data_IF_873139648840
#
_entry.id   IF_873139648840
#
_cell.length_a   1.000
_cell.length_b   1.000
_cell.length_c   1.000
_cell.angle_alpha   90.00
_cell.angle_beta   90.00
_cell.angle_gamma   90.00
#
_symmetry.space_group_name_H-M   'P 1'
#
loop_
_entity.id
_entity.type
_entity.pdbx_description
1 polymer ?
#
# COMPACT_ATOMS: atom_id res chain seq x y z
N UNK A 1 -12.79 -56.69 13.59
CA UNK A 1 -12.83 -55.47 13.61
C UNK A 1 -11.69 -54.72 13.29
N UNK A 2 -11.06 -54.60 12.18
CA UNK A 2 -9.60 -54.01 11.67
C UNK A 2 -9.50 -52.31 12.06
N UNK A 3 -8.62 -52.23 13.14
CA UNK A 3 -8.67 -50.51 13.85
C UNK A 3 -7.87 -49.62 13.15
N UNK A 4 -8.25 -49.40 11.71
CA UNK A 4 -7.79 -48.67 11.21
C UNK A 4 -6.40 -47.39 11.78
N UNK A 5 -4.98 -47.23 11.97
CA UNK A 5 -4.41 -46.74 12.77
C UNK A 5 -4.12 -45.54 11.53
N UNK A 6 -4.94 -44.28 12.19
CA UNK A 6 -4.59 -43.25 11.00
C UNK A 6 -3.26 -42.77 10.90
N UNK A 7 -2.39 -42.78 10.68
CA UNK A 7 -1.14 -41.90 10.37
C UNK A 7 -1.51 -40.18 10.21
N UNK A 8 -1.11 -39.75 11.04
CA UNK A 8 -1.30 -38.26 10.84
C UNK A 8 -0.22 -37.86 10.27
N UNK A 9 0.03 -36.82 9.29
CA UNK A 9 1.04 -36.28 8.79
C UNK A 9 1.71 -35.55 9.75
N UNK A 10 3.67 -35.35 10.10
CA UNK A 10 3.75 -34.54 10.97
C UNK A 10 2.98 -33.13 11.07
N UNK A 11 2.27 -31.84 9.90
CA UNK A 11 1.61 -30.93 10.45
C UNK A 11 0.50 -31.51 10.85
N UNK A 12 -0.18 -32.72 10.79
CA UNK A 12 -1.57 -32.55 11.59
C UNK A 12 -1.18 -32.74 13.83
N UNK A 13 -0.45 -33.60 13.34
CA UNK A 13 0.28 -33.64 14.50
C UNK A 13 0.80 -31.95 15.12
N UNK A 14 1.78 -31.65 14.92
CA UNK A 14 2.30 -30.36 14.56
C UNK A 14 0.71 -29.21 15.38
N UNK A 15 -0.04 -29.12 14.44
CA UNK A 15 -1.47 -28.32 14.25
C UNK A 15 -2.08 -28.88 15.83
N UNK A 16 -2.39 -30.06 15.76
CA UNK A 16 -3.08 -30.36 17.28
C UNK A 16 -2.42 -30.15 18.77
N UNK A 17 -0.96 -30.19 18.93
CA UNK A 17 -0.14 -29.80 19.46
C UNK A 17 -0.52 -28.98 20.19
N UNK A 18 -0.24 -27.73 18.79
CA UNK A 18 -0.40 -26.48 19.48
C UNK A 18 -1.60 -25.69 19.44
N UNK A 19 -2.95 -26.15 19.07
CA UNK A 19 -4.25 -26.37 19.34
C UNK A 19 -4.51 -27.22 20.82
N UNK A 20 -4.37 -27.89 21.05
CA UNK A 20 -4.15 -28.60 22.58
C UNK A 20 -3.20 -28.03 23.77
N UNK A 21 -2.29 -27.54 23.20
CA UNK A 21 -1.46 -26.68 24.77
C UNK A 21 -1.64 -25.29 24.85
N UNK A 22 -2.51 -24.30 23.54
CA UNK A 22 -3.57 -23.36 23.73
C UNK A 22 -4.94 -23.81 24.84
N UNK A 23 -5.32 -24.74 24.61
CA UNK A 23 -6.08 -24.79 24.93
C UNK A 23 -5.96 -25.44 26.66
N UNK A 24 -4.64 -26.04 26.90
CA UNK A 24 -4.38 -26.18 28.28
C UNK A 24 -4.14 -24.81 29.43
N UNK A 25 -2.90 -23.62 28.13
CA UNK A 25 -3.30 -22.76 28.70
C UNK A 25 -4.12 -21.66 29.30
N UNK A 26 -5.71 -21.70 28.38
CA UNK A 26 -6.56 -21.29 28.53
C UNK A 26 -7.21 -21.83 29.76
N UNK A 27 -6.94 -22.65 30.10
CA UNK A 27 -7.55 -23.41 30.97
C UNK A 27 -6.83 -22.84 32.41
N UNK A 28 -5.30 -22.90 32.63
CA UNK A 28 -4.54 -22.46 33.21
C UNK A 28 -4.56 -21.07 33.95
N UNK A 29 -4.97 -20.20 33.25
CA UNK A 29 -5.73 -18.57 32.80
C UNK A 29 -6.53 -18.42 33.77
N UNK A 30 -7.34 -19.26 33.28
CA UNK A 30 -9.00 -19.29 34.47
C UNK A 30 -8.66 -19.58 35.55
N UNK A 31 -8.03 -20.19 35.72
CA UNK A 31 -7.49 -20.87 37.39
C UNK A 31 -6.97 -20.10 38.25
N UNK A 32 -5.88 -19.54 37.53
CA UNK A 32 -4.34 -19.20 38.26
C UNK A 32 -4.62 -17.19 37.26
N UNK A 33 -5.20 -16.35 37.49
CA UNK A 33 -5.25 -15.42 36.04
C UNK A 33 -4.08 -14.53 36.65
N UNK A 34 -3.48 -14.14 37.64
CA UNK A 34 -2.00 -13.21 38.31
C UNK A 34 -1.22 -13.48 39.06
N UNK A 35 -0.65 -15.04 38.52
CA UNK A 35 0.74 -15.53 39.10
C UNK A 35 2.20 -14.99 38.06
N UNK A 36 2.89 -13.81 38.04
CA UNK A 36 3.58 -13.53 37.63
C UNK A 36 5.07 -14.88 37.43
N UNK A 37 5.17 -15.60 36.67
CA UNK A 37 6.19 -16.49 36.46
C UNK A 37 7.74 -16.30 36.20
N UNK A 38 8.69 -15.99 37.00
CA UNK A 38 10.09 -15.85 36.79
C UNK A 38 10.33 -16.85 35.45
N UNK A 39 10.57 -16.37 34.20
CA UNK A 39 10.87 -17.34 32.85
C UNK A 39 12.88 -17.08 32.65
N UNK A 40 13.80 -17.90 33.23
CA UNK A 40 14.58 -17.45 32.75
C UNK A 40 15.42 -18.24 31.32
N UNK A 41 15.50 -16.84 30.65
CA UNK A 41 15.60 -17.48 28.87
C UNK A 41 17.26 -17.25 28.38
N UNK A 42 17.74 -18.09 28.02
CA UNK A 42 19.29 -18.02 27.28
C UNK A 42 18.57 -17.40 26.00
N UNK A 43 19.60 -16.41 26.16
CA UNK A 43 19.28 -16.22 24.06
C UNK A 43 20.89 -16.05 23.43
N UNK A 44 20.46 -15.59 22.03
CA UNK A 44 21.62 -15.84 21.34
C UNK A 44 22.28 -14.53 21.60
N UNK A 45 23.95 -13.93 21.27
CA UNK A 45 24.68 -12.56 21.18
C UNK A 45 24.00 -11.49 20.53
N UNK A 46 23.65 -12.19 19.42
CA UNK A 46 22.35 -10.84 18.71
C UNK A 46 21.17 -10.77 19.10
N UNK A 47 20.92 -12.20 19.43
CA UNK A 47 19.18 -11.27 19.93
C UNK A 47 19.31 -10.33 21.38
N UNK A 48 20.50 -10.78 22.42
CA UNK A 48 20.80 -9.93 22.98
C UNK A 48 20.88 -8.49 23.03
N UNK A 49 21.71 -8.36 21.93
CA UNK A 49 21.76 -7.26 21.50
C UNK A 49 20.34 -5.80 21.10
N UNK A 50 19.73 -6.83 19.97
CA UNK A 50 18.83 -6.32 19.83
C UNK A 50 18.02 -5.68 20.97
N UNK A 51 17.78 -6.72 22.20
CA UNK A 51 16.91 -6.16 22.90
C UNK A 51 17.47 -5.14 24.14
N UNK A 52 18.73 -5.39 24.02
CA UNK A 52 19.69 -4.01 24.79
C UNK A 52 19.46 -2.64 24.12
N UNK A 53 19.31 -2.75 22.12
CA UNK A 53 19.61 -1.63 22.17
C UNK A 53 17.69 -1.34 22.10
N UNK A 54 17.01 -2.00 22.09
CA UNK A 54 15.32 -1.77 22.43
C UNK A 54 14.96 -1.05 23.93
N UNK A 55 15.42 -1.84 24.54
CA UNK A 55 15.69 -1.28 26.47
C UNK A 55 15.75 0.18 26.67
N UNK A 56 17.32 0.31 26.18
CA UNK A 56 17.71 1.83 25.92
C UNK A 56 16.95 2.71 25.22
N UNK A 57 16.22 2.37 24.53
CA UNK A 57 14.79 3.24 23.56
C UNK A 57 14.26 3.21 24.53
N UNK A 58 13.35 2.33 25.06
CA UNK A 58 12.04 2.20 25.74
C UNK A 58 12.26 2.77 26.77
N UNK A 59 13.44 2.83 27.98
CA UNK A 59 13.74 3.39 28.76
C UNK A 59 13.42 2.18 30.00
N UNK A 60 13.43 1.03 29.54
CA UNK A 60 13.28 -0.30 30.49
C UNK A 60 14.33 -1.04 30.90
N UNK A 61 14.45 -2.16 31.34
CA UNK A 61 14.86 -3.55 31.30
C UNK A 61 14.62 -4.10 30.08
N UNK A 62 16.08 -4.82 29.95
CA UNK A 62 15.76 -5.92 28.47
C UNK A 62 14.95 -7.21 29.00
N UNK A 63 14.53 -7.47 30.33
CA UNK A 63 13.53 -8.55 30.69
C UNK A 63 12.18 -8.00 30.71
N UNK A 64 11.98 -6.53 30.47
CA UNK A 64 10.59 -5.49 30.59
C UNK A 64 10.51 -5.82 29.34
N UNK A 65 11.39 -5.68 28.18
CA UNK A 65 11.05 -5.39 26.81
C UNK A 65 11.02 -7.16 25.85
N UNK A 66 11.58 -8.14 26.18
CA UNK A 66 11.38 -9.58 26.16
C UNK A 66 9.72 -9.94 26.63
N UNK A 67 9.68 -9.58 27.75
CA UNK A 67 8.19 -10.12 28.42
C UNK A 67 7.42 -9.36 27.36
N UNK A 68 7.29 -8.27 27.32
CA UNK A 68 6.01 -7.40 26.29
C UNK A 68 6.29 -8.35 24.71
N UNK A 69 7.28 -8.56 24.43
CA UNK A 69 7.15 -9.20 23.13
C UNK A 69 6.59 -10.83 23.38
N UNK A 70 7.17 -11.66 24.28
CA UNK A 70 6.66 -12.85 24.18
C UNK A 70 5.16 -12.52 24.86
N UNK A 71 4.56 -11.68 25.23
CA UNK A 71 3.16 -11.55 26.22
C UNK A 71 2.54 -11.17 24.51
N UNK A 72 3.18 -10.05 23.99
CA UNK A 72 2.44 -9.61 22.66
C UNK A 72 1.82 -11.25 21.50
N UNK A 73 3.01 -11.85 21.62
CA UNK A 73 2.99 -12.99 20.92
C UNK A 73 2.27 -13.90 21.36
N UNK A 74 2.07 -14.27 22.87
CA UNK A 74 1.28 -15.25 23.84
C UNK A 74 -0.19 -15.15 23.01
N UNK A 75 -0.85 -13.74 23.82
CA UNK A 75 -1.89 -12.91 23.15
C UNK A 75 -2.37 -12.96 21.79
N UNK A 76 -1.85 -12.59 20.76
CA UNK A 76 -2.24 -13.01 19.67
C UNK A 76 -2.41 -14.62 19.53
N UNK A 77 -1.87 -15.52 19.99
CA UNK A 77 -1.87 -16.90 19.86
C UNK A 77 -3.11 -17.54 20.54
N UNK A 78 -3.31 -17.25 22.17
CA UNK A 78 -4.30 -17.23 22.68
C UNK A 78 -5.57 -16.46 22.93
N UNK A 79 -6.04 -15.00 22.69
CA UNK A 79 -6.99 -14.50 22.26
C UNK A 79 -7.82 -14.49 21.14
N UNK A 80 -7.49 -15.21 20.13
CA UNK A 80 -7.74 -15.32 18.68
C UNK A 80 -8.62 -14.24 18.37
N UNK A 81 -10.09 -14.62 18.82
CA UNK A 81 -10.99 -13.55 18.23
C UNK A 81 -11.11 -11.91 19.26
N UNK A 82 -10.33 -11.81 20.39
CA UNK A 82 -10.23 -10.35 20.83
C UNK A 82 -9.08 -10.11 20.26
N UNK A 83 -7.75 -10.98 19.86
CA UNK A 83 -6.81 -10.30 19.20
C UNK A 83 -6.84 -9.70 18.12
N UNK A 84 -7.98 -10.70 17.13
CA UNK A 84 -8.07 -10.17 16.52
C UNK A 84 -8.80 -9.14 15.72
N UNK A 85 -10.06 -8.30 16.76
CA UNK A 85 -10.59 -7.02 17.13
C UNK A 85 -9.87 -6.02 17.63
N UNK A 86 -8.67 -6.54 18.29
CA UNK A 86 -7.74 -5.41 19.13
C UNK A 86 -6.69 -5.51 17.52
N UNK A 87 -6.32 -6.19 16.73
CA UNK A 87 -5.34 -6.02 15.55
C UNK A 87 -6.28 -5.08 14.56
N UNK A 88 -7.81 -5.21 14.40
CA UNK A 88 -8.24 -4.34 13.76
C UNK A 88 -7.97 -2.48 13.92
N UNK A 89 -8.73 -2.08 15.41
CA UNK A 89 -8.31 -1.16 16.08
C UNK A 89 -6.81 -0.73 15.70
N UNK A 90 -5.40 -1.63 16.01
CA UNK A 90 -4.13 -1.56 15.34
C UNK A 90 -3.87 -0.89 14.58
N UNK A 91 -4.25 -1.57 13.54
CA UNK A 91 -4.27 -1.50 12.05
C UNK A 91 -4.58 0.21 11.66
N UNK A 92 -6.25 0.25 11.84
CA UNK A 92 -6.71 1.64 12.24
C UNK A 92 -5.81 2.31 12.44
N UNK A 93 -5.18 2.59 13.11
CA UNK A 93 -4.46 3.43 14.07
C UNK A 93 -2.82 3.78 13.23
N UNK A 94 -2.76 2.55 12.90
CA UNK A 94 -1.27 2.33 12.04
C UNK A 94 -1.90 2.99 10.59
N UNK A 95 -2.90 3.13 10.20
CA UNK A 95 -3.14 3.96 8.66
C UNK A 95 -3.47 5.02 9.09
N UNK A 96 -3.92 5.57 9.88
CA UNK A 96 -3.72 7.23 10.68
C UNK A 96 -2.80 7.66 10.58
N UNK A 97 -1.40 7.10 11.34
CA UNK A 97 -0.07 7.24 11.26
C UNK A 97 0.22 7.43 10.19
N UNK A 98 0.55 6.61 9.24
CA UNK A 98 0.83 6.38 7.87
C UNK A 98 0.42 7.36 7.35
N UNK A 99 -0.74 8.31 6.94
CA UNK A 99 -1.53 9.12 6.32
C UNK A 99 -0.74 10.40 7.33
N UNK A 100 0.17 10.79 8.20
CA UNK A 100 0.01 12.03 9.09
C UNK A 100 -0.62 12.51 9.59
N UNK A 101 -2.25 11.80 10.09
CA UNK A 101 -2.75 12.56 10.47
C UNK A 101 -3.37 12.67 11.89
N UNK A 102 -3.79 13.95 12.27
CA UNK A 102 -3.86 14.25 14.08
C UNK A 102 -5.19 13.04 13.87
N UNK A 103 -5.62 12.95 14.94
CA UNK A 103 -7.08 11.95 15.27
C UNK A 103 -7.85 13.64 15.47
N UNK A 104 -7.86 14.73 15.17
CA UNK A 104 -8.96 15.41 14.83
C UNK A 104 -8.99 15.36 12.99
N UNK A 105 -7.84 15.20 12.22
CA UNK A 105 -8.03 15.44 11.13
C UNK A 105 -8.54 13.98 10.69
N UNK A 106 -8.28 12.53 11.09
CA UNK A 106 -8.75 11.21 11.64
C UNK A 106 -10.11 11.18 11.28
N UNK A 107 -11.00 12.24 12.33
CA UNK A 107 -12.12 12.00 13.08
C UNK A 107 -12.79 12.66 11.57
N UNK A 108 -12.76 13.70 11.34
CA UNK A 108 -13.10 14.83 9.70
C UNK A 108 -13.13 13.67 8.62
N UNK A 109 -12.42 12.98 8.35
CA UNK A 109 -12.09 11.90 7.23
C UNK A 109 -13.45 10.84 7.25
N UNK A 110 -13.16 10.13 9.22
CA UNK A 110 -13.51 8.94 9.29
C UNK A 110 -15.47 9.47 9.55
N UNK A 111 -15.82 10.56 10.11
CA UNK A 111 -16.81 10.85 10.75
C UNK A 111 -18.13 10.45 9.87
N UNK A 112 -18.17 10.91 8.08
CA UNK A 112 -18.71 10.21 7.20
C UNK A 112 -18.90 8.74 7.44
N UNK A 113 -18.06 7.73 8.10
CA UNK A 113 -18.57 6.43 8.06
C UNK A 113 -19.35 6.14 9.84
N UNK A 114 -19.45 7.47 10.27
CA UNK A 114 -20.05 7.44 12.15
C UNK A 114 -19.05 7.11 13.26
N UNK A 115 -17.57 7.63 12.72
CA UNK A 115 -16.54 7.74 13.66
C UNK A 115 -16.19 9.19 14.27
N UNK A 116 -16.05 9.64 15.36
CA UNK A 116 -16.16 10.51 15.71
C UNK A 116 -14.60 10.59 16.53
N UNK A 117 -14.21 11.65 17.00
CA UNK A 117 -13.15 11.79 17.78
C UNK A 117 -13.07 11.37 19.32
N UNK A 118 -14.38 11.40 19.69
CA UNK A 118 -14.49 10.61 20.91
C UNK A 118 -14.28 8.74 20.96
N UNK A 119 -14.66 8.09 19.73
CA UNK A 119 -14.32 6.94 19.63
C UNK A 119 -12.62 6.62 19.12
N UNK A 120 -12.21 7.74 18.34
CA UNK A 120 -10.99 7.43 18.40
C UNK A 120 -9.78 7.67 19.10
N UNK A 121 -10.25 8.46 20.22
CA UNK A 121 -9.73 8.27 21.62
C UNK A 121 -10.01 7.29 22.37
N UNK A 122 -10.93 6.10 22.25
CA UNK A 122 -11.02 5.19 22.68
C UNK A 122 -11.28 3.86 22.33
N UNK A 123 -10.31 2.79 22.16
CA UNK A 123 -10.00 1.31 22.08
C UNK A 123 -11.39 0.72 21.80
N UNK A 124 -11.94 1.00 23.01
CA UNK A 124 -13.30 -0.20 23.37
C UNK A 124 -14.53 0.72 22.36
N UNK A 125 -14.71 2.27 22.60
CA UNK A 125 -15.57 3.04 21.60
C UNK A 125 -15.48 2.37 20.15
N UNK A 126 -14.34 2.67 19.77
CA UNK A 126 -13.70 2.61 18.73
C UNK A 126 -14.16 0.91 17.84
N UNK A 127 -13.86 0.04 18.95
CA UNK A 127 -14.39 -1.59 18.42
C UNK A 127 -15.47 -1.34 18.19
N UNK A 128 -16.33 -1.20 19.35
CA UNK A 128 -18.24 -1.13 18.79
C UNK A 128 -18.47 -0.58 17.44
N UNK A 129 -17.83 0.15 17.01
CA UNK A 129 -17.75 1.19 15.77
C UNK A 129 -17.48 0.32 14.49
N UNK A 130 -16.16 -0.26 14.38
CA UNK A 130 -16.20 -1.35 13.52
C UNK A 130 -16.47 -2.36 12.54
N UNK A 131 -17.64 -2.09 12.36
CA UNK A 131 -18.53 -3.16 11.53
C UNK A 131 -17.78 -3.59 10.36
N UNK A 132 -18.28 -4.58 9.52
CA UNK A 132 -17.94 -5.32 8.36
C UNK A 132 -17.87 -4.31 7.14
N UNK A 133 -19.41 -3.40 7.14
CA UNK A 133 -19.64 -2.35 5.79
C UNK A 133 -18.87 -0.78 6.34
N UNK A 134 -18.61 -1.22 7.39
CA UNK A 134 -17.55 0.34 7.66
C UNK A 134 -16.11 0.10 7.19
N UNK A 135 -15.47 -1.14 7.72
CA UNK A 135 -14.15 -1.63 7.51
C UNK A 135 -13.79 -1.47 6.07
N UNK A 136 -14.95 -2.42 5.08
CA UNK A 136 -15.03 -1.88 3.62
C UNK A 136 -15.05 -0.30 3.16
N UNK A 137 -15.86 -0.08 3.81
CA UNK A 137 -15.93 1.71 3.26
C UNK A 137 -14.44 2.74 3.71
N UNK A 138 -13.78 2.16 5.25
CA UNK A 138 -12.76 2.85 5.67
C UNK A 138 -11.72 2.24 4.48
N UNK A 139 -11.92 0.86 4.22
CA UNK A 139 -10.47 0.23 3.15
C UNK A 139 -10.36 0.57 1.71
N UNK A 140 -11.72 0.97 1.43
CA UNK A 140 -11.78 1.93 -0.12
C UNK A 140 -11.00 2.71 -0.14
N UNK A 141 -11.74 3.97 1.25
CA UNK A 141 -10.97 5.63 1.26
C UNK A 141 -9.49 5.56 1.40
N UNK A 142 -9.09 4.84 1.97
CA UNK A 142 -7.29 4.42 2.42
C UNK A 142 -6.26 4.08 1.23
N UNK A 143 -7.57 3.34 -0.07
CA UNK A 143 -7.18 2.27 -0.87
C UNK A 143 -6.34 1.07 -0.14
N UNK A 144 -6.38 0.27 0.62
CA UNK A 144 -6.41 -0.79 1.18
C UNK A 144 -7.05 -1.95 1.11
N UNK A 145 -6.66 -3.29 1.66
CA UNK A 145 -7.36 -4.32 1.52
C UNK A 145 -8.04 -4.36 2.44
N UNK A 146 -9.38 -4.34 2.09
CA UNK A 146 -10.56 -5.05 3.67
C UNK A 146 -10.01 -6.06 4.65
N UNK A 147 -9.63 -7.68 3.90
CA UNK A 147 -9.07 -8.67 4.18
C UNK A 147 -8.14 -8.16 5.30
N UNK A 148 -6.55 -7.28 4.88
CA UNK A 148 -6.02 -6.70 5.69
C UNK A 148 -6.50 -5.49 7.18
N UNK A 149 -7.50 -5.00 6.93
CA UNK A 149 -8.02 -4.15 7.74
C UNK A 149 -8.61 -4.62 9.05
N UNK A 150 -9.25 -5.93 8.68
CA UNK A 150 -9.77 -6.74 9.48
C UNK A 150 -9.37 -8.25 9.95
N UNK A 151 -7.58 -8.16 10.05
CA UNK A 151 -7.46 -8.72 10.65
C UNK A 151 -6.86 -10.58 9.80
N UNK A 152 -7.40 -10.32 8.46
CA UNK A 152 -7.59 -11.54 7.99
C UNK A 152 -6.05 -12.11 7.00
N UNK A 153 -5.91 -11.12 6.59
CA UNK A 153 -4.36 -10.99 5.75
C UNK A 153 -3.33 -10.16 5.94
N UNK A 154 -2.14 -10.17 5.55
CA UNK A 154 -0.51 -9.87 5.58
C UNK A 154 -0.62 -8.32 4.63
N UNK A 155 -1.33 -8.73 3.89
CA UNK A 155 -1.33 -7.92 2.32
C UNK A 155 -2.29 -6.60 2.67
N UNK A 156 -1.22 -5.64 2.64
CA UNK A 156 -1.75 -4.31 2.90
C UNK A 156 -2.44 -3.78 1.58
N UNK A 157 -2.30 -3.62 0.71
CA UNK A 157 -3.09 -3.44 -0.63
C UNK A 157 -3.35 -4.36 -1.54
N UNK A 158 -4.00 -3.73 -2.93
CA UNK A 158 -3.89 -4.22 -3.60
C UNK A 158 -3.44 -4.12 -5.44
N UNK A 159 -2.10 -4.17 -6.08
CA UNK A 159 -1.83 -3.71 -7.07
C UNK A 159 -3.01 -3.84 -8.47
N UNK A 160 -3.83 -3.71 -8.10
CA UNK A 160 -4.50 -4.27 -9.56
C UNK A 160 -6.13 -3.54 -8.62
N UNK A 161 -6.27 -2.32 -8.35
CA UNK A 161 -7.26 -1.51 -8.39
C UNK A 161 -7.29 -0.76 -9.76
N UNK A 162 -6.64 -0.39 -10.77
CA UNK A 162 -6.85 0.07 -12.15
C UNK A 162 -5.67 -0.97 -13.16
N UNK A 163 -6.49 -1.12 -14.30
CA UNK A 163 -5.73 -1.52 -15.63
C UNK A 163 -5.45 -0.08 -16.11
N UNK A 164 -4.18 -0.38 -16.48
CA UNK A 164 -3.35 0.92 -17.59
C UNK A 164 -3.33 -0.04 -19.05
N UNK A 165 -2.92 -0.73 -18.90
CA UNK A 165 -2.46 -1.94 -20.21
C UNK A 165 -3.65 -2.18 -21.19
N UNK A 166 -3.25 -1.49 -22.34
CA UNK A 166 -4.52 -1.37 -23.62
C UNK A 166 -5.78 -0.70 -22.44
N UNK A 167 -6.04 0.00 -21.67
CA UNK A 167 -7.28 0.44 -20.94
C UNK A 167 -6.89 2.22 -20.77
N UNK A 168 -5.72 2.49 -21.51
CA UNK A 168 -5.15 3.95 -21.16
C UNK A 168 -6.11 4.86 -21.22
N UNK A 169 -6.80 4.65 -21.75
CA UNK A 169 -8.29 5.48 -21.97
C UNK A 169 -9.14 5.87 -20.83
N UNK A 170 -9.25 4.68 -20.07
CA UNK A 170 -9.44 4.55 -18.62
C UNK A 170 -8.94 5.15 -17.56
N UNK A 171 -7.34 4.60 -17.61
CA UNK A 171 -6.44 5.56 -16.97
C UNK A 171 -6.55 6.84 -17.03
N UNK A 172 -6.82 7.18 -18.29
CA UNK A 172 -7.00 9.40 -18.35
C UNK A 172 -8.37 9.53 -17.41
N UNK A 173 -8.99 8.35 -17.84
CA UNK A 173 -10.64 8.90 -17.45
C UNK A 173 -10.50 9.32 -15.65
N UNK A 174 -9.58 7.66 -14.97
CA UNK A 174 -9.29 8.39 -13.57
C UNK A 174 -8.90 9.65 -13.09
N UNK A 175 -7.42 9.16 -13.99
CA UNK A 175 -6.80 10.65 -13.43
C UNK A 175 -7.46 12.28 -13.82
N UNK A 176 -7.86 12.51 -14.84
CA UNK A 176 -9.21 13.17 -15.12
C UNK A 176 -10.11 13.59 -13.70
N UNK A 177 -10.94 12.84 -13.21
CA UNK A 177 -12.11 12.43 -12.75
C UNK A 177 -11.41 13.30 -11.30
N UNK A 178 -10.00 12.51 -10.93
CA UNK A 178 -9.68 12.84 -9.76
C UNK A 178 -8.97 14.38 -9.74
N UNK A 179 -8.45 14.97 -11.04
CA UNK A 179 -7.71 16.41 -10.66
C UNK A 179 -8.71 16.96 -10.84
N UNK A 180 -10.16 17.06 -11.24
CA UNK A 180 -11.76 17.64 -11.27
C UNK A 180 -12.11 17.71 -9.80
N UNK A 181 -12.19 16.37 -8.90
CA UNK A 181 -12.75 16.42 -7.48
C UNK A 181 -12.09 17.44 -6.95
N UNK A 182 -11.23 18.63 -6.88
CA UNK A 182 -10.42 19.43 -6.29
C UNK A 182 -9.10 18.98 -5.41
N UNK A 183 -8.63 17.81 -6.07
CA UNK A 183 -7.70 16.92 -5.55
C UNK A 183 -6.63 17.45 -6.27
N UNK A 184 -5.14 17.49 -5.40
CA UNK A 184 -3.69 17.29 -6.06
C UNK A 184 -3.53 16.25 -6.12
N UNK A 185 -3.58 16.09 -7.81
CA UNK A 185 -3.22 14.85 -8.03
C UNK A 185 -1.91 14.67 -9.04
N UNK A 186 -0.98 13.28 -8.55
CA UNK A 186 0.71 13.06 -8.89
C UNK A 186 0.24 11.64 -9.58
N UNK A 187 0.68 11.63 -10.57
CA UNK A 187 1.05 10.07 -11.17
C UNK A 187 3.07 9.60 -10.57
N UNK A 188 2.96 8.77 -10.11
CA UNK A 188 4.52 8.29 -9.23
C UNK A 188 4.76 6.60 -10.18
N UNK A 189 5.39 7.15 -10.41
CA UNK A 189 6.38 5.81 -11.98
C UNK A 189 7.43 5.15 -10.90
N UNK A 190 7.38 3.69 -10.33
CA UNK A 190 8.44 3.35 -9.50
C UNK A 190 8.82 1.86 -10.14
N UNK A 191 10.27 1.59 -9.81
CA UNK A 191 11.16 0.79 -10.51
C UNK A 191 11.83 0.55 -9.43
N UNK A 192 12.02 -0.86 -9.40
CA UNK A 192 13.24 -1.27 -8.72
C UNK A 192 14.45 -0.58 -8.91
N UNK A 193 15.14 -0.72 -8.10
CA UNK A 193 16.98 0.19 -8.48
C UNK A 193 17.75 -0.06 -8.87
N UNK A 194 18.09 -2.02 -9.06
CA UNK A 194 18.47 -2.12 -10.18
C UNK A 194 17.88 -2.67 -12.09
N UNK A 195 16.52 -2.17 -12.20
CA UNK A 195 16.10 -1.39 -13.01
C UNK A 195 16.99 -1.24 -14.04
N UNK A 196 16.85 -1.77 -15.21
CA UNK A 196 17.39 -1.01 -16.31
C UNK A 196 16.22 -0.58 -17.36
N UNK A 197 16.29 0.81 -17.24
CA UNK A 197 14.84 1.00 -18.21
C UNK A 197 15.77 1.53 -19.72
N UNK A 198 16.91 1.53 -19.91
CA UNK A 198 17.47 1.22 -21.35
C UNK A 198 17.13 -0.17 -22.48
N UNK A 199 17.02 -1.16 -21.02
CA UNK A 199 17.07 -2.35 -21.81
C UNK A 199 15.43 -2.55 -22.47
N UNK A 200 15.62 -2.47 -23.37
CA UNK A 200 14.61 -2.71 -24.56
C UNK A 200 13.83 -4.25 -25.38
N UNK A 201 14.53 -4.71 -24.84
CA UNK A 201 14.41 -6.35 -24.94
C UNK A 201 14.38 -7.38 -23.86
N UNK A 202 13.71 -8.35 -23.71
CA UNK A 202 13.72 -9.05 -22.87
C UNK A 202 14.94 -10.64 -22.51
N UNK A 203 15.99 -10.54 -24.00
CA UNK A 203 17.09 -11.59 -24.37
C UNK A 203 18.17 -11.35 -23.51
N UNK A 204 18.13 -12.86 -22.43
CA UNK A 204 19.03 -12.93 -21.76
C UNK A 204 19.16 -12.52 -20.30
N UNK A 205 17.87 -11.53 -20.28
CA UNK A 205 17.37 -10.95 -18.78
C UNK A 205 16.70 -12.58 -18.06
N UNK A 206 17.29 -12.43 -16.60
CA UNK A 206 16.30 -13.20 -15.66
C UNK A 206 15.06 -12.24 -15.46
N UNK A 207 14.17 -13.14 -15.40
CA UNK A 207 13.09 -12.59 -15.11
C UNK A 207 12.58 -11.38 -13.57
N UNK A 208 13.21 -11.28 -12.63
CA UNK A 208 13.99 -10.44 -11.51
C UNK A 208 14.88 -9.66 -11.72
N UNK A 209 15.13 -9.38 -13.08
CA UNK A 209 16.01 -8.12 -13.64
C UNK A 209 15.11 -7.95 -14.74
N UNK A 210 14.19 -8.26 -15.46
CA UNK A 210 13.40 -7.51 -16.30
C UNK A 210 12.99 -5.77 -15.69
N UNK A 211 13.03 -4.77 -16.40
CA UNK A 211 12.64 -3.30 -16.05
C UNK A 211 11.17 -3.44 -15.75
N UNK A 212 10.40 -3.66 -14.58
CA UNK A 212 9.01 -3.12 -14.46
C UNK A 212 8.55 -2.12 -13.54
N UNK A 213 7.84 -1.75 -14.20
CA UNK A 213 7.60 -0.02 -14.10
C UNK A 213 5.93 -0.16 -12.93
N UNK A 214 5.89 0.18 -11.76
CA UNK A 214 4.42 0.23 -11.17
C UNK A 214 3.86 1.55 -11.11
N UNK A 215 2.84 2.14 -11.64
CA UNK A 215 2.06 3.44 -11.63
C UNK A 215 1.52 3.65 -10.38
N UNK A 216 1.52 4.23 -9.57
CA UNK A 216 0.83 4.72 -8.34
C UNK A 216 0.10 5.94 -8.21
N UNK A 217 -1.18 6.42 -8.36
CA UNK A 217 -1.50 7.66 -7.84
C UNK A 217 -1.65 8.50 -6.39
N UNK A 218 -1.24 9.41 -6.45
CA UNK A 218 -1.39 10.12 -5.53
C UNK A 218 -2.62 11.63 -5.08
N UNK A 219 -3.52 11.14 -4.45
CA UNK A 219 -3.88 12.00 -4.51
C UNK A 219 -3.89 12.56 -3.36
N UNK A 220 -4.15 14.02 -3.10
CA UNK A 220 -4.07 14.53 -2.14
C UNK A 220 -5.08 15.87 -1.59
N UNK A 221 -5.50 15.55 -0.55
CA UNK A 221 -6.86 17.09 -0.38
C UNK A 221 -6.54 17.54 0.73
N UNK A 222 -7.00 18.69 0.97
CA UNK A 222 -6.50 19.80 1.94
C UNK A 222 -7.70 19.66 3.45
N UNK A 223 -7.55 19.79 4.28
CA UNK A 223 -8.53 19.00 5.61
C UNK A 223 -8.49 20.59 6.22
N UNK A 224 -9.92 20.77 6.67
CA UNK A 224 -10.44 22.24 7.25
C UNK A 224 -9.15 22.67 8.63
N UNK A 225 -8.24 21.74 9.09
CA UNK A 225 -7.44 21.85 9.92
C UNK A 225 -5.99 22.43 9.61
N UNK A 226 -5.66 22.26 8.16
CA UNK A 226 -4.88 22.61 7.28
C UNK A 226 -3.88 21.61 7.40
N UNK A 227 -4.46 20.48 7.81
CA UNK A 227 -3.71 19.06 7.21
C UNK A 227 -4.05 18.59 6.33
N UNK A 228 -3.55 17.31 5.49
CA UNK A 228 -3.84 17.01 4.14
C UNK A 228 -3.86 15.44 4.45
N UNK A 229 -4.92 14.93 3.53
CA UNK A 229 -5.48 13.67 3.13
C UNK A 229 -4.36 13.38 1.95
N UNK A 230 -3.35 12.65 2.20
CA UNK A 230 -2.98 12.10 1.06
C UNK A 230 -3.49 10.44 0.90
N UNK A 231 -4.01 10.26 -0.26
CA UNK A 231 -4.37 7.99 -0.46
C UNK A 231 -3.31 7.91 -1.80
N UNK A 232 -3.04 6.62 -2.08
CA UNK A 232 -2.23 5.79 -2.79
C UNK A 232 -2.76 4.65 -2.94
N UNK A 233 -2.90 4.94 -4.68
CA UNK A 233 -3.59 3.80 -5.80
C UNK A 233 -2.53 3.50 -6.25
N UNK A 234 -2.10 1.68 -6.41
CA UNK A 234 -1.31 1.14 -6.79
C UNK A 234 -2.37 0.69 -7.89
N UNK A 235 -1.68 0.89 -9.31
CA UNK A 235 -2.44 0.33 -10.40
C UNK A 235 -1.77 -1.07 -10.93
N UNK A 236 -2.01 -1.52 -12.16
CA UNK A 236 -1.09 -2.89 -12.24
C UNK A 236 0.42 -2.69 -12.65
N UNK A 237 1.09 -3.70 -12.78
CA UNK A 237 2.03 -3.27 -12.71
C UNK A 237 2.52 -3.78 -14.29
N UNK A 238 3.25 -3.28 -15.04
CA UNK A 238 4.11 -3.60 -16.24
C UNK A 238 5.50 -3.66 -16.37
N UNK A 239 5.40 -4.50 -17.70
CA UNK A 239 6.45 -4.42 -18.24
C UNK A 239 7.30 -3.46 -19.06
N UNK A 240 8.15 -2.63 -18.43
CA UNK A 240 8.89 -1.63 -19.19
C UNK A 240 9.62 -2.17 -20.17
N UNK A 241 10.27 -3.40 -20.53
CA UNK A 241 11.00 -4.24 -22.18
C UNK A 241 10.30 -4.29 -22.76
N UNK A 242 8.54 -4.31 -22.44
CA UNK A 242 7.98 -4.84 -23.53
C UNK A 242 7.35 -3.44 -23.86
N UNK A 243 7.61 -3.51 -25.55
CA UNK A 243 7.26 -2.33 -26.20
C UNK A 243 6.03 -2.05 -26.22
N UNK A 244 4.66 -2.77 -26.49
CA UNK A 244 3.50 -2.48 -26.18
C UNK A 244 2.92 -2.11 -24.86
N UNK A 245 3.42 -2.52 -23.70
CA UNK A 245 3.18 -2.06 -22.20
C UNK A 245 3.78 -0.74 -22.31
N UNK A 246 5.20 -0.63 -22.58
CA UNK A 246 5.74 0.64 -22.79
C UNK A 246 5.01 1.93 -23.34
N UNK A 247 4.67 1.53 -24.83
CA UNK A 247 3.81 2.66 -25.14
C UNK A 247 2.29 3.01 -24.85
N UNK A 248 1.68 2.04 -23.97
CA UNK A 248 0.72 2.53 -23.19
C UNK A 248 0.62 3.47 -21.91
N UNK A 249 1.77 2.84 -21.25
CA UNK A 249 1.93 3.82 -20.06
C UNK A 249 2.50 5.04 -20.75
N UNK A 250 3.15 5.34 -21.80
CA UNK A 250 3.72 6.37 -22.68
C UNK A 250 2.16 7.24 -22.67
N UNK A 251 1.92 7.08 -23.44
CA UNK A 251 0.07 7.61 -23.94
C UNK A 251 -0.32 7.92 -22.33
N UNK A 252 -0.46 7.05 -21.03
CA UNK A 252 -0.82 7.91 -20.19
C UNK A 252 -0.29 8.63 -19.07
N UNK A 253 1.50 8.67 -19.49
CA UNK A 253 2.02 9.82 -18.81
C UNK A 253 1.87 11.15 -19.70
N UNK A 254 1.76 11.11 -21.34
CA UNK A 254 1.32 12.09 -22.27
C UNK A 254 -0.16 12.77 -21.49
N UNK A 255 -1.30 11.81 -21.40
CA UNK A 255 -2.28 12.14 -20.94
C UNK A 255 -2.34 13.38 -19.45
N UNK A 256 -1.16 12.57 -18.87
CA UNK A 256 -1.47 13.27 -17.35
C UNK A 256 -0.54 14.82 -17.72
N UNK A 257 0.05 14.62 -18.57
CA UNK A 257 0.93 16.27 -19.31
C UNK A 257 -0.18 17.38 -19.30
N UNK A 258 -0.90 16.85 -20.31
CA UNK A 258 -1.59 17.53 -21.05
C UNK A 258 -3.11 18.24 -20.07
N UNK A 259 -3.43 17.38 -19.20
CA UNK A 259 -3.67 17.68 -17.95
C UNK A 259 -3.40 18.55 -16.55
N UNK A 260 -1.31 18.73 -16.82
CA UNK A 260 -1.61 19.51 -15.78
C UNK A 260 -1.18 18.98 -14.90
N UNK A 261 -0.92 17.00 -14.58
CA UNK A 261 -0.68 16.51 -13.36
C UNK A 261 0.57 16.35 -13.54
N UNK A 262 1.54 16.28 -12.34
CA UNK A 262 2.34 16.40 -12.02
C UNK A 262 2.93 14.62 -11.68
N UNK A 263 3.84 14.33 -13.25
CA UNK A 263 4.18 12.94 -13.56
C UNK A 263 6.07 12.91 -12.71
N UNK A 264 6.16 11.91 -11.63
CA UNK A 264 7.60 11.89 -11.13
C UNK A 264 7.68 10.65 -11.51
N UNK A 265 9.47 10.02 -11.17
CA UNK A 265 10.02 8.86 -10.93
C UNK A 265 10.62 8.39 -9.67
N UNK A 266 10.32 7.52 -9.02
CA UNK A 266 11.27 6.65 -8.01
C UNK A 266 11.50 5.62 -8.79
N UNK A 267 13.23 5.25 -8.12
CA UNK A 267 13.91 4.23 -8.30
C UNK A 267 14.12 3.84 -6.67
N UNK A 268 13.43 2.50 -6.00
CA UNK A 268 13.25 2.45 -4.81
C UNK A 268 14.62 0.90 -4.56
N UNK A 269 14.63 0.54 -3.96
CA UNK A 269 15.80 -0.76 -3.73
C UNK A 269 14.88 -2.07 -3.37
N UNK A 270 15.30 -2.85 -4.21
CA UNK A 270 14.56 -4.29 -5.05
C UNK A 270 13.68 -5.07 -4.03
N UNK A 271 14.35 -5.14 -3.04
CA UNK A 271 13.09 -5.53 -1.64
C UNK A 271 11.92 -4.63 -1.58
N UNK A 272 12.07 -3.58 -1.58
CA UNK A 272 11.00 -2.40 -1.07
C UNK A 272 10.12 -2.44 -2.23
N UNK A 273 10.57 -2.61 -3.64
CA UNK A 273 9.80 -2.96 -5.25
C UNK A 273 9.16 -4.15 -5.15
N UNK A 274 9.27 -5.52 -4.51
CA UNK A 274 9.10 -6.14 -4.20
C UNK A 274 7.97 -6.78 -3.26
N UNK A 275 8.02 -5.80 -1.90
CA UNK A 275 7.48 -5.50 -1.19
C UNK A 275 6.18 -4.54 -1.52
N UNK A 276 6.21 -3.95 -1.98
CA UNK A 276 5.42 -2.59 -2.76
C UNK A 276 4.43 -3.78 -3.64
N UNK A 277 4.93 -3.84 -4.55
CA UNK A 277 4.08 -5.39 -5.93
C UNK A 277 3.61 -6.51 -4.86
N UNK A 278 4.10 -6.93 -4.06
CA UNK A 278 3.32 -7.82 -3.41
C UNK A 278 2.31 -7.35 -1.92
N UNK A 279 2.11 -6.16 -2.19
CA UNK A 279 1.53 -5.62 -1.11
C UNK A 279 1.69 -5.51 0.77
N UNK A 280 2.89 -6.04 0.98
CA UNK A 280 3.44 -6.18 1.99
C UNK A 280 3.59 -4.75 2.73
N UNK A 281 3.93 -3.48 2.12
CA UNK A 281 4.34 -2.42 2.65
C UNK A 281 3.18 -1.22 2.24
N UNK A 282 2.86 -0.10 2.88
CA UNK A 282 1.95 0.71 2.64
C UNK A 282 2.97 2.08 1.75
N UNK A 283 2.28 2.48 0.93
CA UNK A 283 2.85 3.81 0.31
C UNK A 283 3.47 4.90 1.06
N UNK A 284 2.81 5.10 1.76
CA UNK A 284 2.66 6.60 2.67
C UNK A 284 4.27 6.58 3.22
N UNK A 285 4.76 5.64 3.86
CA UNK A 285 6.09 5.75 4.83
C UNK A 285 6.85 5.32 3.47
N UNK A 286 6.82 4.83 2.62
CA UNK A 286 7.24 4.64 1.28
C UNK A 286 7.89 5.43 0.44
N UNK A 287 7.32 6.31 0.04
CA UNK A 287 7.43 7.82 -0.83
C UNK A 287 7.52 9.07 0.44
N UNK A 288 7.35 9.37 1.40
CA UNK A 288 7.28 9.92 2.75
C UNK A 288 8.84 10.51 2.67
N UNK A 289 9.25 11.91 1.61
CA UNK A 289 11.00 12.65 1.93
C UNK A 289 11.80 11.64 1.25
N UNK A 290 11.17 10.73 0.09
CA UNK A 290 11.64 10.77 -0.98
C UNK A 290 12.44 11.61 -1.97
N UNK A 291 13.32 11.69 -2.47
CA UNK A 291 13.51 12.49 -3.77
C UNK A 291 13.42 12.05 -5.12
N UNK A 292 12.82 12.63 -5.67
CA UNK A 292 12.39 12.35 -7.25
C UNK A 292 14.16 11.30 -7.86
N UNK A 293 13.79 10.62 -8.32
CA UNK A 293 15.08 9.65 -8.99
C UNK A 293 15.19 9.74 -10.33
N UNK A 294 14.41 9.60 -11.24
CA UNK A 294 13.90 9.87 -12.29
C UNK A 294 12.43 10.41 -12.64
N UNK A 295 12.73 10.94 -14.24
CA UNK A 295 11.53 11.71 -14.82
C UNK A 295 10.86 10.91 -15.91
N UNK A 296 9.55 10.41 -15.81
CA UNK A 296 8.89 9.44 -17.19
C UNK A 296 8.29 10.71 -18.19
N UNK A 297 8.16 11.60 -17.67
CA UNK A 297 7.72 12.87 -18.75
C UNK A 297 9.02 12.94 -19.67
N UNK A 298 10.26 13.02 -19.43
CA UNK A 298 11.37 12.46 -20.71
C UNK A 298 10.83 12.03 -21.98
N UNK A 299 9.86 10.74 -21.57
CA UNK A 299 9.68 9.73 -22.83
C UNK A 299 8.20 10.27 -23.67
N UNK A 300 7.45 11.28 -23.19
CA UNK A 300 6.49 12.34 -23.99
C UNK A 300 6.72 13.18 -24.52
N UNK A 301 6.27 13.96 -25.44
CA UNK A 301 5.64 15.19 -25.60
C UNK A 301 5.58 16.26 -24.87
N UNK A 302 6.08 17.28 -24.34
CA UNK A 302 5.53 18.36 -23.89
C UNK A 302 5.68 19.73 -24.67
N UNK A 303 4.31 20.52 -23.96
CA UNK A 303 4.87 21.69 -24.87
C UNK A 303 4.50 22.14 -26.13
N UNK A 304 4.84 21.00 -27.26
CA UNK A 304 4.75 20.90 -28.37
C UNK A 304 6.39 20.83 -28.66
N UNK A 305 7.37 20.27 -28.05
CA UNK A 305 8.58 19.85 -27.74
C UNK A 305 8.82 18.03 -28.26
N UNK A 306 9.43 17.76 -28.65
CA UNK A 306 9.54 16.28 -28.99
C UNK A 306 10.21 15.49 -27.46
N UNK A 307 9.36 14.25 -27.38
CA UNK A 307 10.45 13.88 -26.31
C UNK A 307 11.80 13.95 -26.02
N UNK A 308 12.14 13.96 -24.47
CA UNK A 308 13.92 14.39 -24.86
C UNK A 308 14.45 12.81 -24.92
N UNK A 309 14.02 11.74 -24.31
CA UNK A 309 14.07 10.75 -24.78
C UNK A 309 13.35 9.27 -25.35
N UNK A 310 13.69 8.68 -26.19
CA UNK A 310 13.05 7.55 -27.05
C UNK A 310 12.40 8.57 -27.84
N UNK A 311 12.60 9.69 -29.03
CA UNK A 311 11.39 10.45 -29.41
C UNK A 311 10.98 9.59 -30.52
N UNK A 312 12.09 8.54 -31.56
CA UNK A 312 11.57 7.80 -32.27
C UNK A 312 10.52 6.32 -31.67
N UNK A 313 10.68 6.22 -31.01
CA UNK A 313 9.47 5.57 -30.08
C UNK A 313 8.19 6.34 -30.20
N UNK A 314 8.08 7.41 -29.90
CA UNK A 314 7.04 8.27 -29.97
C UNK A 314 6.36 8.38 -30.92
N UNK A 315 7.42 9.06 -31.84
CA UNK A 315 6.53 9.11 -33.64
C UNK A 315 6.19 7.57 -34.40
N UNK A 316 6.39 6.50 -33.48
CA UNK A 316 5.95 5.09 -33.86
C UNK A 316 4.32 5.01 -33.00
N UNK A 317 4.30 5.74 -32.06
CA UNK A 317 3.26 5.34 -31.35
C UNK A 317 1.90 6.97 -31.89
N UNK A 318 2.99 7.81 -32.49
CA UNK A 318 1.91 8.78 -32.99
C UNK A 318 1.26 8.74 -34.52
N UNK A 319 2.05 7.89 -35.03
CA UNK A 319 1.91 7.22 -36.74
C UNK A 319 0.94 5.74 -36.28
N UNK A 320 0.93 4.79 -35.38
CA UNK A 320 0.39 3.88 -35.41
C UNK A 320 -1.21 4.20 -35.38
N UNK A 321 -2.02 3.11 -36.15
CA UNK A 321 -3.45 3.13 -36.35
C UNK A 321 -3.75 2.63 -34.84
N UNK A 322 -3.16 1.44 -34.26
CA UNK A 322 -3.22 0.86 -33.18
C UNK A 322 -3.88 2.01 -31.64
N UNK A 323 -3.35 3.26 -32.10
CA UNK A 323 -3.17 3.95 -31.07
C UNK A 323 -4.46 5.23 -31.05
N UNK A 324 -4.90 5.21 -32.66
CA UNK A 324 -5.71 6.50 -33.11
C UNK A 324 -7.09 6.55 -32.06
N UNK A 325 -7.27 5.43 -32.08
CA UNK A 325 -8.94 5.60 -31.18
C UNK A 325 -8.29 6.14 -29.68
N UNK A 326 -7.46 5.76 -28.75
CA UNK A 326 -7.11 6.05 -27.25
C UNK A 326 -6.93 8.33 -27.78
N UNK A 327 -6.52 8.54 -28.64
CA UNK A 327 -5.53 9.94 -28.87
C UNK A 327 -6.90 10.59 -29.24
N UNK A 328 -8.27 9.77 -30.10
CA UNK A 328 -9.79 10.72 -30.01
C UNK A 328 -9.99 10.31 -28.53
N UNK A 329 -10.23 9.69 -27.92
CA UNK A 329 -10.79 9.54 -25.98
C UNK A 329 -10.32 10.87 -25.78
N UNK A 330 -8.82 10.92 -25.41
CA UNK A 330 -8.17 11.74 -25.15
C UNK A 330 -8.76 13.17 -25.41
N UNK A 331 -8.97 13.52 -26.60
CA UNK A 331 -9.63 14.73 -27.03
C UNK A 331 -10.83 15.11 -26.33
N UNK A 332 -11.28 13.86 -26.51
CA UNK A 332 -13.35 13.68 -25.95
C UNK A 332 -13.06 13.97 -24.57
N UNK A 333 -12.43 13.65 -23.41
CA UNK A 333 -12.10 13.68 -22.28
C UNK A 333 -11.31 15.71 -21.86
N UNK A 334 -10.61 15.83 -22.88
CA UNK A 334 -10.30 16.75 -22.73
C UNK A 334 -11.52 18.12 -23.02
N UNK A 335 -12.29 17.78 -24.08
CA UNK A 335 -13.26 18.65 -24.39
C UNK A 335 -14.54 18.61 -23.19
N UNK A 336 -14.51 17.90 -22.39
CA UNK A 336 -15.54 17.46 -21.72
C UNK A 336 -15.45 19.10 -20.49
N UNK A 337 -13.94 20.18 -20.67
CA UNK A 337 -13.56 21.03 -19.78
C UNK A 337 -14.67 21.71 -19.76
N UNK A 338 -15.17 22.16 -18.60
CA UNK A 338 -15.73 23.48 -18.26
C UNK A 338 -14.95 24.30 -18.60
N UNK A 339 -15.17 25.17 -19.47
CA UNK A 339 -14.10 26.43 -19.52
C UNK A 339 -13.94 27.10 -18.42
N UNK A 340 -12.85 27.15 -17.82
CA UNK A 340 -12.31 27.87 -16.96
C UNK A 340 -12.56 29.27 -17.27
N UNK A 341 -13.66 29.77 -17.18
CA UNK A 341 -13.64 31.43 -17.23
C UNK A 341 -12.49 32.56 -16.87
N UNK A 342 -11.76 33.52 -17.51
CA UNK A 342 -10.72 33.81 -17.39
C UNK A 342 -10.65 35.08 -16.19
N UNK A 343 -11.55 34.85 -15.31
CA UNK A 343 -11.93 35.66 -14.48
C UNK A 343 -11.57 35.31 -12.85
N UNK A 344 -10.36 34.81 -12.74
CA UNK A 344 -9.18 34.73 -11.54
C UNK A 344 -8.28 35.31 -11.87
N UNK A 345 -7.53 36.51 -11.67
CA UNK A 345 -6.07 36.81 -12.10
C UNK A 345 -6.10 37.74 -10.57
#
# INVERSE_FOLDING_TARGET
MSITRKSFSLQQIIYRLIGAANQEARAALESEPDKPGRFPVQVRPDTRAFLEAYAKTWGGSIASVAGAILDGVAMTQMHGAEAAMRGTVERLSLLIEEHDLSYPAAAEILTRFGITLADLSSPDALRGKLTAPRLESIAQEFCVKYDWLAGKSSTMTSGELHMWYKAADKAAEILWTGKHSGEDVKLILVTGASSNLEAKTEDGLAARHMPHVLPVIERRRALPGGEFFTRYELWEEGRWSYWRARHYLKLVVFFAQKCHIHVIGYRIDDDAYDHLVAGKVLCGSLFKHRNVTWYPDDYVPYAGRPPAKDPQEWATIESSDDYHWTFRRFNEILSEMPTLSADQT
#
